data_IF_290692414931
#
_entry.id   IF_290692414931
#
_cell.length_a   1.000
_cell.length_b   1.000
_cell.length_c   1.000
_cell.angle_alpha   90.00
_cell.angle_beta   90.00
_cell.angle_gamma   90.00
#
_symmetry.space_group_name_H-M   'P 1'
#
loop_
_entity.id
_entity.type
_entity.pdbx_description
1 polymer ?
#
# COMPACT_ATOMS: atom_id res chain seq x y z
N UNK A 1 -56.21 -4.42 -0.88
CA UNK A 1 -54.59 -3.75 -1.00
C UNK A 1 -54.02 -4.28 0.16
N UNK A 2 -53.69 -5.48 -0.01
CA UNK A 2 -52.16 -5.68 1.06
C UNK A 2 -51.41 -4.83 1.22
N UNK A 3 -50.85 -4.66 2.99
CA UNK A 3 -49.67 -3.48 2.65
C UNK A 3 -48.71 -4.51 3.15
N UNK A 4 -47.63 -4.70 2.50
CA UNK A 4 -46.69 -5.30 2.76
C UNK A 4 -46.04 -4.77 4.33
N UNK A 5 -45.52 -5.73 5.21
CA UNK A 5 -45.08 -5.36 6.59
C UNK A 5 -43.60 -5.60 7.01
N UNK A 6 -42.85 -5.87 5.87
CA UNK A 6 -41.74 -5.80 5.81
C UNK A 6 -40.85 -5.72 4.50
N UNK A 7 -39.86 -4.74 4.39
CA UNK A 7 -38.70 -4.50 3.58
C UNK A 7 -38.53 -5.46 2.65
N UNK A 8 -38.52 -6.85 3.12
CA UNK A 8 -37.84 -8.04 2.44
C UNK A 8 -39.34 -9.06 2.17
N UNK A 9 -40.34 -8.33 2.07
CA UNK A 9 -41.62 -8.78 1.08
C UNK A 9 -41.90 -7.84 -0.44
N UNK A 10 -40.76 -7.37 -0.39
CA UNK A 10 -41.20 -5.77 -1.92
C UNK A 10 -39.90 -6.46 -2.78
N UNK A 11 -38.99 -7.14 -2.21
CA UNK A 11 -37.66 -7.44 -2.57
C UNK A 11 -38.30 -9.07 -3.11
N UNK A 12 -38.99 -9.61 -2.47
CA UNK A 12 -39.57 -10.92 -3.47
C UNK A 12 -38.07 -12.04 -2.09
N UNK A 13 -38.30 -12.70 -1.52
CA UNK A 13 -37.89 -13.70 -0.81
C UNK A 13 -36.89 -14.43 -0.74
N UNK A 14 -36.03 -15.18 -0.03
CA UNK A 14 -34.67 -15.66 0.00
C UNK A 14 -35.35 -17.41 -1.43
N UNK A 15 -35.23 -16.80 -2.58
CA UNK A 15 -35.02 -17.61 -3.46
C UNK A 15 -33.75 -18.65 -3.49
N UNK A 16 -33.59 -19.95 -4.00
CA UNK A 16 -31.63 -20.12 -3.95
C UNK A 16 -30.91 -19.55 -4.97
N UNK A 17 -31.87 -18.91 -6.51
CA UNK A 17 -31.22 -18.41 -7.13
C UNK A 17 -30.87 -16.85 -6.76
N UNK A 18 -31.19 -16.31 -5.84
CA UNK A 18 -31.05 -15.15 -4.74
C UNK A 18 -29.62 -15.56 -4.17
N UNK A 19 -29.59 -16.23 -3.65
CA UNK A 19 -28.38 -17.25 -2.91
C UNK A 19 -26.91 -17.50 -3.78
N UNK A 20 -27.36 -17.83 -5.04
CA UNK A 20 -26.28 -17.98 -6.10
C UNK A 20 -25.86 -16.89 -6.88
N UNK A 21 -26.41 -15.77 -6.55
CA UNK A 21 -25.94 -14.25 -6.96
C UNK A 21 -25.66 -13.62 -6.34
N UNK A 22 -26.04 -14.07 -4.65
CA UNK A 22 -25.38 -13.25 -3.82
C UNK A 22 -23.40 -13.66 -3.72
N UNK A 23 -23.74 -14.90 -3.53
CA UNK A 23 -22.42 -16.06 -3.81
C UNK A 23 -21.42 -15.60 -4.48
N UNK A 24 -22.07 -15.33 -6.17
CA UNK A 24 -21.13 -15.22 -7.21
C UNK A 24 -20.94 -13.52 -6.91
N UNK A 25 -21.46 -12.61 -6.21
CA UNK A 25 -20.75 -11.37 -6.10
C UNK A 25 -20.06 -10.98 -4.81
N UNK A 26 -19.96 -12.62 -3.76
CA UNK A 26 -18.58 -12.42 -3.10
C UNK A 26 -17.88 -13.02 -3.34
N UNK A 27 -17.50 -14.02 -4.52
CA UNK A 27 -16.51 -14.44 -4.95
C UNK A 27 -15.72 -13.50 -6.33
N UNK A 28 -16.63 -12.53 -6.85
CA UNK A 28 -15.97 -11.65 -7.68
C UNK A 28 -15.73 -10.54 -6.83
N UNK A 29 -16.10 -10.12 -5.34
CA UNK A 29 -15.84 -8.80 -4.91
C UNK A 29 -14.09 -9.29 -4.43
N UNK A 30 -14.30 -10.63 -3.76
CA UNK A 30 -12.73 -10.74 -3.06
C UNK A 30 -11.55 -10.60 -3.34
N UNK A 31 -11.44 -11.09 -5.00
CA UNK A 31 -9.84 -10.19 -5.54
C UNK A 31 -9.62 -9.06 -5.40
N UNK A 32 -11.33 -7.89 -5.73
CA UNK A 32 -10.52 -6.83 -5.33
C UNK A 32 -10.42 -6.39 -3.68
N UNK A 33 -11.08 -6.30 -2.90
CA UNK A 33 -10.91 -6.69 -1.36
C UNK A 33 -9.25 -7.07 -0.95
N UNK A 34 -8.75 -8.27 -1.76
CA UNK A 34 -7.60 -8.80 -1.93
C UNK A 34 -6.12 -7.99 -1.87
N UNK A 35 -6.46 -7.38 -3.20
CA UNK A 35 -5.39 -6.19 -3.64
C UNK A 35 -5.24 -5.17 -2.93
N UNK A 36 -6.94 -4.64 -2.13
CA UNK A 36 -6.27 -3.26 -1.85
C UNK A 36 -5.85 -3.72 -0.24
N UNK A 37 -6.05 -4.63 0.48
CA UNK A 37 -5.15 -5.10 1.79
C UNK A 37 -3.79 -5.41 1.10
N UNK A 38 -3.36 -5.67 -0.03
CA UNK A 38 -2.23 -6.06 -0.58
C UNK A 38 -1.19 -4.90 -0.29
N UNK A 39 -1.85 -3.21 -0.36
CA UNK A 39 -1.26 -2.71 -0.61
C UNK A 39 -0.30 -2.67 1.27
N UNK A 40 -0.93 -3.07 2.32
CA UNK A 40 -0.66 -2.46 3.75
C UNK A 40 0.48 -3.72 3.73
N UNK A 41 0.54 -4.99 3.26
CA UNK A 41 1.48 -5.52 3.37
C UNK A 41 3.15 -5.22 2.32
N UNK A 42 2.70 -4.65 1.00
CA UNK A 42 4.16 -3.69 0.57
C UNK A 42 4.32 -2.62 1.00
N UNK A 43 3.45 -2.21 1.29
CA UNK A 43 3.96 -0.47 1.96
C UNK A 43 4.02 -0.40 3.50
N UNK A 44 4.44 -1.49 4.33
CA UNK A 44 4.60 -1.36 5.84
C UNK A 44 5.14 0.12 5.84
N UNK A 45 4.66 0.60 7.21
CA UNK A 45 5.40 1.75 8.21
C UNK A 45 6.56 0.52 8.75
N UNK A 46 8.05 0.91 8.19
CA UNK A 46 9.20 0.84 8.54
C UNK A 46 10.15 1.85 9.24
N UNK A 47 10.54 1.45 10.38
CA UNK A 47 11.52 2.55 10.83
C UNK A 47 12.47 2.38 9.73
N UNK A 48 13.09 3.73 9.28
CA UNK A 48 14.24 3.98 8.77
C UNK A 48 14.84 5.48 9.13
N UNK A 49 16.25 5.60 8.72
CA UNK A 49 17.08 6.39 9.21
C UNK A 49 18.08 6.73 8.05
N UNK A 50 18.93 8.00 8.34
CA UNK A 50 19.45 8.12 7.49
C UNK A 50 21.37 7.24 6.88
N UNK A 51 21.42 6.79 5.96
CA UNK A 51 22.46 5.91 5.83
C UNK A 51 23.97 6.26 6.04
N UNK A 52 24.71 5.10 6.58
CA UNK A 52 26.27 5.98 7.57
C UNK A 52 26.75 6.66 6.33
N UNK A 53 27.22 7.23 6.39
CA UNK A 53 28.87 7.20 5.05
C UNK A 53 29.85 6.12 5.40
N UNK A 54 30.24 6.40 3.95
CA UNK A 54 31.62 4.76 3.77
C UNK A 54 32.62 5.08 5.23
N UNK A 55 32.84 6.08 5.25
CA UNK A 55 33.93 6.67 6.82
C UNK A 55 33.17 5.58 8.00
N UNK A 56 31.96 5.46 8.69
CA UNK A 56 31.43 5.11 9.86
C UNK A 56 31.55 4.21 9.83
N UNK A 57 31.11 3.15 8.36
CA UNK A 57 31.42 2.05 7.99
C UNK A 57 32.65 1.17 8.36
N UNK A 58 33.74 2.00 8.13
CA UNK A 58 35.29 1.66 8.26
C UNK A 58 35.62 1.68 9.23
N UNK A 59 34.81 2.71 10.18
CA UNK A 59 35.23 2.79 11.70
C UNK A 59 34.13 1.53 12.49
N UNK A 60 33.62 0.40 11.93
CA UNK A 60 33.02 -0.35 12.38
C UNK A 60 31.97 0.40 13.52
N UNK A 61 31.26 1.28 13.59
CA UNK A 61 30.39 1.85 14.55
C UNK A 61 28.95 1.54 14.27
N UNK A 62 28.59 1.41 15.33
CA UNK A 62 26.82 0.29 15.90
C UNK A 62 25.72 1.21 15.40
N UNK A 63 24.79 0.88 14.69
CA UNK A 63 23.81 1.58 14.03
C UNK A 63 23.03 2.36 15.47
N UNK A 64 22.76 2.48 16.64
CA UNK A 64 22.69 3.08 17.60
C UNK A 64 23.68 4.04 17.71
N UNK A 65 24.49 4.02 18.06
CA UNK A 65 26.11 4.95 18.47
C UNK A 65 25.74 6.25 17.28
N UNK A 66 25.38 5.63 16.01
CA UNK A 66 25.37 6.95 14.99
C UNK A 66 24.13 7.56 14.78
N UNK A 67 23.07 6.51 15.31
CA UNK A 67 21.50 7.40 15.32
C UNK A 67 21.93 8.38 16.44
N UNK A 68 22.01 7.94 18.00
CA UNK A 68 22.25 8.77 18.61
C UNK A 68 23.18 9.59 18.69
N UNK A 69 24.31 10.10 18.29
CA UNK A 69 24.69 10.80 17.82
C UNK A 69 24.20 12.17 16.54
N UNK A 70 23.97 11.53 15.58
CA UNK A 70 24.39 11.93 14.58
C UNK A 70 22.89 12.55 14.27
N UNK A 71 21.64 11.96 14.33
CA UNK A 71 20.42 12.36 14.35
C UNK A 71 20.10 13.07 15.43
N UNK A 72 19.07 14.59 14.80
CA UNK A 72 18.67 15.28 16.17
C UNK A 72 17.55 14.82 16.51
N UNK A 73 16.98 15.25 17.71
CA UNK A 73 15.84 15.30 18.41
C UNK A 73 14.79 16.23 18.08
N UNK A 74 13.81 15.74 17.78
CA UNK A 74 12.67 17.28 17.20
C UNK A 74 11.61 16.91 17.70
N UNK A 75 11.06 18.20 18.42
CA UNK A 75 10.00 17.92 19.11
C UNK A 75 8.52 17.48 18.49
N UNK A 76 7.77 16.57 18.04
CA UNK A 76 6.71 16.06 17.34
C UNK A 76 5.34 16.92 17.95
N UNK A 77 5.00 17.09 17.12
CA UNK A 77 3.38 18.02 16.74
C UNK A 77 2.84 17.51 18.51
N UNK A 78 2.92 16.38 19.44
CA UNK A 78 2.34 16.16 20.34
C UNK A 78 3.49 16.63 21.54
N UNK A 79 4.43 16.86 21.49
CA UNK A 79 5.15 17.66 22.35
C UNK A 79 6.50 16.58 22.81
N UNK A 80 6.50 15.19 22.34
CA UNK A 80 7.07 13.90 22.78
C UNK A 80 8.81 14.47 21.58
N UNK A 81 9.77 14.23 22.36
CA UNK A 81 10.90 14.22 21.43
C UNK A 81 10.74 12.85 21.13
N UNK A 82 11.75 13.18 19.59
CA UNK A 82 11.16 11.98 18.74
C UNK A 82 12.65 12.30 18.17
N UNK A 83 13.19 11.28 17.14
CA UNK A 83 14.30 10.90 16.30
C UNK A 83 13.80 11.59 15.02
N UNK A 84 14.48 12.58 14.24
CA UNK A 84 14.07 13.01 13.31
C UNK A 84 14.40 12.32 12.03
N UNK A 85 13.12 11.33 11.25
CA UNK A 85 13.53 10.66 9.94
C UNK A 85 14.29 11.27 8.58
N UNK A 86 14.55 12.52 8.73
CA UNK A 86 14.77 13.11 7.20
C UNK A 86 15.80 13.58 7.25
N UNK A 87 16.38 14.44 8.61
CA UNK A 87 17.83 15.23 8.47
C UNK A 87 18.90 14.56 9.36
N UNK A 88 20.30 14.93 9.00
CA UNK A 88 20.93 14.67 9.64
C UNK A 88 22.08 15.37 10.54
N UNK A 89 22.79 15.69 11.21
CA UNK A 89 24.31 16.70 11.41
C UNK A 89 24.95 16.88 10.42
N UNK A 90 25.60 17.35 9.71
CA UNK A 90 27.00 17.20 9.44
C UNK A 90 28.25 16.93 10.19
N UNK A 91 28.44 15.18 10.40
CA UNK A 91 29.28 15.20 11.26
C UNK A 91 30.88 14.47 10.48
N UNK A 92 32.54 14.64 11.20
CA UNK A 92 33.14 14.23 10.78
C UNK A 92 34.00 13.54 11.54
N UNK A 93 34.10 12.25 11.25
CA UNK A 93 35.06 11.19 11.84
C UNK A 93 36.28 11.96 12.55
N UNK A 94 36.58 11.72 13.32
CA UNK A 94 38.16 11.76 13.53
C UNK A 94 38.39 11.43 15.32
N UNK A 95 39.76 10.37 15.19
CA UNK A 95 39.83 9.59 15.78
C UNK A 95 38.80 8.83 17.02
N UNK A 96 37.96 8.33 15.61
CA UNK A 96 36.70 7.45 16.40
C UNK A 96 35.77 7.88 17.38
N UNK A 97 35.85 9.56 17.29
CA UNK A 97 34.66 10.06 17.47
C UNK A 97 34.44 11.40 17.01
N UNK A 98 32.64 11.28 16.65
CA UNK A 98 31.99 12.71 15.76
C UNK A 98 32.15 13.56 16.26
N UNK A 99 32.32 14.41 15.48
CA UNK A 99 32.68 16.31 15.80
C UNK A 99 31.74 16.56 14.74
N UNK A 100 30.77 17.11 15.24
CA UNK A 100 29.79 18.07 14.77
C UNK A 100 30.20 19.71 14.40
N UNK A 101 30.31 19.47 12.75
CA UNK A 101 30.61 21.04 12.62
C UNK A 101 29.65 22.15 13.15
N UNK A 102 30.26 22.76 14.05
CA UNK A 102 29.51 23.93 15.04
C UNK A 102 28.91 24.77 14.34
N UNK A 103 27.67 25.31 14.47
CA UNK A 103 26.93 26.16 13.50
C UNK A 103 26.45 25.80 12.46
N UNK A 104 26.25 24.36 11.79
CA UNK A 104 25.82 23.63 10.69
C UNK A 104 24.24 23.36 11.06
N UNK A 105 23.01 23.71 10.46
CA UNK A 105 21.71 23.49 9.97
C UNK A 105 21.86 21.80 10.07
N UNK A 106 20.87 21.18 10.49
CA UNK A 106 20.85 20.16 10.13
C UNK A 106 20.64 19.57 8.31
N UNK A 107 21.25 19.01 7.60
CA UNK A 107 21.11 18.64 6.58
C UNK A 107 19.87 17.62 6.06
N UNK A 108 19.06 17.62 4.88
CA UNK A 108 18.53 16.77 4.70
C UNK A 108 19.48 15.08 4.06
N UNK A 109 18.72 14.12 4.39
CA UNK A 109 19.53 13.15 4.09
C UNK A 109 19.56 12.15 2.25
N UNK A 110 20.35 11.96 2.21
CA UNK A 110 20.31 11.65 0.23
C UNK A 110 20.26 10.26 0.44
N UNK A 111 20.49 9.11 0.96
CA UNK A 111 20.38 7.55 1.53
C UNK A 111 19.77 7.41 2.54
N UNK A 112 19.35 6.55 2.81
CA UNK A 112 18.57 5.57 4.05
C UNK A 112 19.11 4.53 4.13
N UNK A 113 18.65 3.76 5.38
CA UNK A 113 19.13 2.43 5.91
C UNK A 113 17.89 2.61 6.25
N UNK A 114 17.19 0.84 6.55
CA UNK A 114 15.86 0.80 6.61
C UNK A 114 16.65 -0.93 7.91
N UNK A 115 15.19 -0.83 8.23
CA UNK A 115 15.51 -1.99 9.63
C UNK A 115 14.12 -2.75 8.77
N UNK A 116 15.16 -3.74 8.58
CA UNK A 116 14.89 -5.06 8.04
C UNK A 116 14.40 -6.43 8.78
N UNK A 117 14.10 -5.87 10.47
CA UNK A 117 14.37 -7.02 11.45
C UNK A 117 12.73 -7.72 11.12
N UNK A 118 11.73 -6.69 10.64
CA UNK A 118 10.56 -7.63 10.34
C UNK A 118 10.08 -7.87 8.63
N UNK A 119 10.80 -7.19 7.91
CA UNK A 119 10.43 -7.40 6.98
C UNK A 119 11.91 -7.53 5.93
N UNK A 120 12.07 -8.36 4.67
CA UNK A 120 13.21 -8.64 3.80
C UNK A 120 13.18 -7.48 2.82
N UNK A 121 12.00 -6.99 2.13
CA UNK A 121 11.83 -6.01 1.30
C UNK A 121 10.75 -5.47 1.37
N UNK A 122 10.80 -4.12 1.36
CA UNK A 122 9.63 -3.29 0.87
C UNK A 122 9.47 -2.40 -0.43
N UNK A 123 8.08 -2.23 -0.66
CA UNK A 123 7.94 -1.03 -1.97
C UNK A 123 8.48 -0.03 -1.79
N UNK A 124 8.42 0.69 -0.55
CA UNK A 124 9.45 1.97 0.38
C UNK A 124 10.95 1.82 0.41
N UNK A 125 10.99 0.93 0.69
CA UNK A 125 13.18 0.80 1.00
C UNK A 125 13.42 0.17 -0.54
N UNK A 126 12.64 -0.24 -1.85
CA UNK A 126 13.17 -0.39 -3.20
C UNK A 126 12.93 1.34 -4.05
N UNK A 127 12.48 1.85 -3.61
CA UNK A 127 12.19 3.14 -4.10
C UNK A 127 12.24 4.37 -3.71
N UNK A 128 13.09 4.58 -2.31
CA UNK A 128 13.08 5.13 -1.68
C UNK A 128 11.94 6.48 -1.36
N UNK A 129 10.81 5.90 -0.83
CA UNK A 129 9.34 6.25 -0.87
C UNK A 129 9.14 7.31 0.72
N UNK A 130 10.36 7.88 1.08
CA UNK A 130 10.63 8.55 2.73
C UNK A 130 10.91 10.07 2.37
N UNK A 131 10.39 10.60 3.31
CA UNK A 131 10.38 11.91 3.50
C UNK A 131 10.22 12.50 2.22
N UNK A 132 10.73 13.37 1.65
CA UNK A 132 10.03 14.17 0.71
C UNK A 132 9.68 13.19 -0.25
N UNK A 133 9.56 11.94 -0.50
CA UNK A 133 8.75 11.64 -1.77
C UNK A 133 7.97 10.54 -1.08
N UNK A 134 7.80 10.49 0.26
CA UNK A 134 6.67 9.92 1.27
C UNK A 134 4.72 9.97 0.53
N UNK A 135 4.52 11.20 0.23
CA UNK A 135 3.22 11.68 -0.65
C UNK A 135 3.24 10.81 -2.05
N UNK A 136 4.23 10.72 -2.30
CA UNK A 136 3.63 9.29 -3.53
C UNK A 136 2.68 8.18 -3.36
N UNK A 137 2.94 7.56 -2.15
CA UNK A 137 1.99 6.63 -1.75
C UNK A 137 0.80 6.88 -1.40
N UNK A 138 0.57 7.68 -1.44
CA UNK A 138 -0.81 8.70 -0.64
C UNK A 138 -1.17 8.87 -2.21
N UNK A 139 -0.62 9.58 -3.37
CA UNK A 139 -0.84 10.12 -4.49
C UNK A 139 -1.66 8.66 -4.86
N UNK A 140 -0.73 8.05 -5.27
CA UNK A 140 -1.25 6.32 -5.91
C UNK A 140 -2.31 5.93 -5.62
N UNK A 141 -2.72 5.62 -4.26
CA UNK A 141 -3.91 5.31 -3.72
C UNK A 141 -4.98 6.60 -4.18
N UNK A 142 -5.02 7.65 -4.05
CA UNK A 142 -6.04 8.37 -4.62
C UNK A 142 -5.95 8.51 -6.13
N UNK A 143 -4.78 7.78 -6.40
CA UNK A 143 -5.09 7.82 -8.01
C UNK A 143 -5.95 6.78 -8.19
N UNK A 144 -5.81 5.69 -7.28
CA UNK A 144 -6.24 4.16 -7.37
C UNK A 144 -7.92 4.63 -7.09
N UNK A 145 -8.23 5.33 -6.28
CA UNK A 145 -9.74 5.86 -5.97
C UNK A 145 -10.50 6.05 -6.55
N UNK A 146 -9.91 7.38 -7.49
CA UNK A 146 -10.45 8.16 -8.77
C UNK A 146 -10.80 7.19 -9.53
N UNK A 147 -9.90 6.24 -10.08
CA UNK A 147 -10.18 5.54 -10.97
C UNK A 147 -11.29 4.92 -10.47
N UNK A 148 -11.11 4.13 -9.32
CA UNK A 148 -12.55 3.26 -8.88
C UNK A 148 -13.86 3.41 -9.12
N UNK A 149 -13.76 4.74 -8.86
CA UNK A 149 -15.34 6.09 -8.61
C UNK A 149 -15.15 6.48 -9.89
N UNK A 150 -14.45 6.50 -10.98
CA UNK A 150 -14.95 6.86 -12.95
C UNK A 150 -15.13 5.72 -13.26
N UNK A 151 -14.61 4.64 -13.01
CA UNK A 151 -14.85 2.74 -13.50
C UNK A 151 -16.68 2.95 -12.97
N UNK A 152 -16.76 2.97 -11.64
CA UNK A 152 -18.23 2.59 -11.14
C UNK A 152 -19.16 3.69 -11.81
N UNK A 153 -18.82 5.19 -11.75
CA UNK A 153 -20.08 5.83 -12.34
C UNK A 153 -20.06 5.89 -14.44
N UNK A 154 -19.12 5.57 -14.96
CA UNK A 154 -18.87 4.95 -16.05
C UNK A 154 -20.13 3.61 -16.05
N UNK A 155 -19.44 2.48 -15.33
CA UNK A 155 -20.32 1.23 -15.34
C UNK A 155 -21.75 1.62 -15.36
N UNK A 156 -22.00 2.56 -14.01
CA UNK A 156 -23.31 2.54 -13.54
C UNK A 156 -24.44 3.44 -15.35
N UNK A 157 -23.52 4.07 -15.69
CA UNK A 157 -24.59 4.72 -17.08
C UNK A 157 -24.80 4.19 -18.18
N UNK A 158 -24.00 3.18 -18.38
CA UNK A 158 -23.72 2.00 -19.32
C UNK A 158 -24.93 0.85 -18.57
N UNK A 159 -25.15 1.04 -17.22
CA UNK A 159 -26.33 -0.09 -16.95
C UNK A 159 -27.90 -0.18 -17.05
N UNK A 160 -28.13 1.69 -17.30
CA UNK A 160 -29.42 2.18 -17.56
C UNK A 160 -29.22 2.46 -19.11
N UNK A 161 -28.01 2.77 -19.67
CA UNK A 161 -27.68 2.39 -21.00
C UNK A 161 -28.38 1.26 -21.62
N UNK A 162 -27.16 0.08 -21.46
CA UNK A 162 -27.75 -1.44 -22.39
C UNK A 162 -28.76 -2.06 -21.56
N UNK A 163 -29.79 -1.78 -21.13
CA UNK A 163 -31.11 -2.53 -20.25
C UNK A 163 -30.61 -4.08 -20.02
N UNK A 164 -30.04 -4.24 -18.86
CA UNK A 164 -30.27 -5.52 -17.48
C UNK A 164 -29.09 -6.78 -18.30
N UNK A 165 -28.85 -6.67 -19.68
CA UNK A 165 -28.23 -7.72 -20.23
C UNK A 165 -26.50 -7.51 -20.62
N UNK A 166 -26.70 -6.62 -20.54
CA UNK A 166 -24.59 -6.65 -20.42
C UNK A 166 -23.94 -6.88 -19.53
N UNK A 167 -24.56 -5.92 -18.15
CA UNK A 167 -23.66 -6.30 -16.92
C UNK A 167 -23.66 -7.63 -16.48
N UNK A 168 -24.82 -8.24 -16.68
CA UNK A 168 -24.24 -10.02 -16.23
C UNK A 168 -22.58 -10.64 -17.14
N UNK A 169 -23.25 -10.00 -18.48
CA UNK A 169 -21.87 -10.14 -19.46
C UNK A 169 -20.30 -10.11 -19.13
N UNK A 170 -20.44 -8.56 -18.70
CA UNK A 170 -18.38 -8.02 -18.15
C UNK A 170 -17.80 -9.17 -17.28
N UNK A 171 -18.81 -9.44 -16.17
CA UNK A 171 -18.40 -10.10 -15.09
C UNK A 171 -18.94 -11.95 -15.24
N UNK A 172 -19.27 -12.06 -16.22
CA UNK A 172 -19.26 -13.32 -16.96
C UNK A 172 -17.66 -13.43 -17.89
N UNK A 173 -17.46 -12.56 -18.56
CA UNK A 173 -16.68 -12.40 -19.75
C UNK A 173 -14.53 -12.61 -18.75
N UNK A 174 -14.93 -12.63 -17.44
CA UNK A 174 -13.85 -12.67 -16.99
C UNK A 174 -13.48 -13.82 -16.75
N UNK A 175 -14.60 -14.42 -16.01
CA UNK A 175 -14.87 -15.96 -15.34
C UNK A 175 -14.96 -16.95 -16.49
N UNK A 176 -15.35 -16.69 -17.30
CA UNK A 176 -15.49 -17.68 -18.47
C UNK A 176 -13.52 -17.48 -19.39
N UNK A 177 -13.13 -16.41 -19.37
CA UNK A 177 -11.78 -16.24 -20.09
C UNK A 177 -10.92 -16.97 -18.72
N UNK A 178 -10.94 -16.86 -17.83
CA UNK A 178 -10.16 -17.37 -16.75
C UNK A 178 -10.59 -19.02 -16.84
N UNK A 179 -11.83 -19.59 -16.68
CA UNK A 179 -12.24 -20.57 -17.21
C UNK A 179 -11.90 -21.57 -18.49
N UNK A 180 -11.81 -20.77 -19.36
CA UNK A 180 -11.07 -21.22 -20.61
C UNK A 180 -9.49 -21.42 -21.03
N UNK A 181 -8.56 -20.56 -19.88
CA UNK A 181 -7.05 -20.78 -19.48
C UNK A 181 -7.12 -21.84 -18.91
N UNK A 182 -7.98 -22.32 -17.72
CA UNK A 182 -7.64 -23.31 -16.84
C UNK A 182 -8.18 -24.60 -18.01
N UNK A 183 -8.63 -24.64 -18.84
CA UNK A 183 -8.83 -25.76 -20.00
C UNK A 183 -8.05 -25.92 -20.82
N UNK A 184 -7.07 -25.38 -20.55
CA UNK A 184 -5.74 -26.15 -21.60
C UNK A 184 -4.83 -27.00 -21.23
N UNK A 185 -5.02 -27.06 -20.30
CA UNK A 185 -3.33 -27.97 -19.52
C UNK A 185 -3.78 -29.49 -19.44
N UNK A 186 -5.27 -30.52 -19.84
CA UNK A 186 -5.43 -31.38 -20.41
C UNK A 186 -5.82 -32.01 -21.21
N UNK A 187 -4.55 -32.23 -22.16
CA UNK A 187 -5.37 -33.60 -23.13
C UNK A 187 -3.37 -34.23 -22.81
N UNK A 188 -4.04 -35.60 -22.39
CA UNK A 188 -2.53 -36.61 -22.75
C UNK A 188 -2.07 -37.14 -23.93
N UNK A 189 -0.95 -37.21 -24.23
CA UNK A 189 -0.40 -37.21 -25.21
C UNK A 189 -0.87 -39.19 -25.39
N UNK A 190 -1.47 -39.57 -26.76
CA UNK A 190 -1.32 -40.45 -27.23
C UNK A 190 0.30 -40.62 -28.35
#
# INVERSE_FOLDING_TARGET
MKIPKDYTDIIGGHGPFQLTILMFCFFCSSPHCMHDFSITFFAPNIDYWCARPEEVLQANISVDEWRNSNIPIIKSRSGIDEYSHCTVFNSSIANGSFYHQNNTDPIKCNSWEYDHSSYKRTIVDEWDLVCDREWLIGMAKTVYMLGFLFGSVINGQLSDRFGNSIYVCHYTRTSVIWASMNRGSSYPSQ
#
